data_IF_412029294863
#
_entry.id   IF_412029294863
#
_cell.length_a   1.000
_cell.length_b   1.000
_cell.length_c   1.000
_cell.angle_alpha   90.00
_cell.angle_beta   90.00
_cell.angle_gamma   90.00
#
_symmetry.space_group_name_H-M   'P 1'
#
loop_
_entity.id
_entity.type
_entity.pdbx_description
1 polymer ?
#
# COMPACT_ATOMS: atom_id res chain seq x y z
N UNK A 1 15.90 2.82 -2.08
CA UNK A 1 16.67 1.50 -2.83
C UNK A 1 16.75 0.81 -1.73
N UNK A 2 16.27 -0.57 -2.13
CA UNK A 2 17.02 -1.50 -0.64
C UNK A 2 18.37 -1.22 0.25
N UNK A 3 19.55 -1.45 -0.89
CA UNK A 3 20.53 -1.00 -0.40
C UNK A 3 20.76 0.39 0.30
N UNK A 4 19.96 0.93 0.91
CA UNK A 4 19.80 2.18 1.83
C UNK A 4 18.94 1.91 3.02
N UNK A 5 18.23 0.96 2.42
CA UNK A 5 17.18 0.47 3.60
C UNK A 5 17.65 -0.14 4.93
N UNK A 6 17.37 1.08 6.13
CA UNK A 6 18.20 0.50 7.40
C UNK A 6 17.70 -0.86 8.03
N UNK A 7 18.04 -1.73 8.51
CA UNK A 7 18.40 -3.15 8.42
C UNK A 7 17.09 -3.01 9.97
N UNK A 8 17.18 -2.03 10.60
CA UNK A 8 16.46 -1.63 11.96
C UNK A 8 14.98 -1.35 11.59
N UNK A 9 14.50 -1.10 10.87
CA UNK A 9 13.14 -1.79 10.25
C UNK A 9 12.22 -3.31 10.28
N UNK A 10 13.08 -4.36 10.46
CA UNK A 10 13.39 -5.69 10.86
C UNK A 10 12.84 -5.75 12.65
N UNK A 11 13.10 -4.80 13.44
CA UNK A 11 12.80 -4.80 14.49
C UNK A 11 11.35 -3.46 15.04
N UNK A 12 10.96 -3.65 13.97
CA UNK A 12 9.77 -2.20 13.57
C UNK A 12 8.28 -3.03 13.85
N UNK A 13 7.09 -2.86 14.88
CA UNK A 13 6.10 -3.07 14.94
C UNK A 13 4.89 -2.07 14.59
N UNK A 14 4.42 -2.52 13.32
CA UNK A 14 3.45 -1.86 12.35
C UNK A 14 2.10 -2.69 12.88
N UNK A 15 1.12 -1.25 13.61
CA UNK A 15 -0.25 -1.78 13.76
C UNK A 15 -1.34 -0.90 12.57
N UNK A 16 -1.85 -2.26 12.09
CA UNK A 16 -2.86 -1.21 11.04
C UNK A 16 -4.17 -1.14 11.84
N UNK A 17 -4.79 0.36 11.68
CA UNK A 17 -5.85 0.50 11.54
C UNK A 17 -7.44 1.04 10.52
N UNK A 18 -7.99 0.17 10.34
CA UNK A 18 -9.30 0.84 9.65
C UNK A 18 -10.32 1.73 9.99
N UNK A 19 -9.86 3.04 9.80
CA UNK A 19 -10.48 4.00 10.60
C UNK A 19 -12.40 3.53 11.10
N UNK A 20 -12.67 3.17 9.83
CA UNK A 20 -14.34 3.31 10.26
C UNK A 20 -14.40 2.08 10.96
N UNK A 21 -13.90 1.04 11.37
CA UNK A 21 -14.40 0.10 12.14
C UNK A 21 -13.59 0.18 13.13
N UNK A 22 -12.22 0.72 13.92
CA UNK A 22 -11.49 0.88 15.09
C UNK A 22 -12.31 1.36 16.14
N UNK A 23 -13.30 2.04 16.49
CA UNK A 23 -13.81 2.41 17.16
C UNK A 23 -15.69 2.56 16.94
N UNK A 24 -16.27 2.97 17.91
CA UNK A 24 -17.38 3.00 17.76
C UNK A 24 -18.53 4.28 17.40
N UNK A 25 -17.25 4.98 17.14
CA UNK A 25 -17.20 6.78 16.26
C UNK A 25 -16.87 6.51 14.80
N UNK A 26 -16.13 5.57 14.50
CA UNK A 26 -15.34 5.34 13.14
C UNK A 26 -14.79 6.72 12.57
N UNK A 27 -14.37 7.28 13.20
CA UNK A 27 -13.67 8.29 12.62
C UNK A 27 -12.34 8.96 14.06
N UNK A 28 -11.77 10.05 13.10
CA UNK A 28 -10.07 10.05 13.42
C UNK A 28 -10.05 10.28 15.30
N UNK A 29 -10.69 10.87 15.35
CA UNK A 29 -11.04 11.15 17.00
C UNK A 29 -11.39 9.49 17.81
N UNK A 30 -11.73 8.80 17.54
CA UNK A 30 -12.15 7.19 18.06
C UNK A 30 -10.78 6.65 18.11
N UNK A 31 -9.79 7.04 16.81
CA UNK A 31 -8.46 6.50 16.30
C UNK A 31 -8.02 7.25 17.22
N UNK A 32 -7.85 8.36 17.84
CA UNK A 32 -7.19 8.87 18.59
C UNK A 32 -7.11 8.28 20.37
N UNK A 33 -8.25 8.36 20.63
CA UNK A 33 -8.30 7.89 21.59
C UNK A 33 -7.74 6.57 22.10
N UNK A 34 -7.38 6.06 21.23
CA UNK A 34 -6.55 4.51 21.43
C UNK A 34 -5.32 4.39 21.49
N UNK A 35 -4.46 5.72 20.76
CA UNK A 35 -2.97 5.66 20.65
C UNK A 35 -2.38 4.90 21.87
N UNK A 36 -2.74 5.34 23.03
CA UNK A 36 -1.98 5.17 24.73
C UNK A 36 -2.08 3.72 24.70
N UNK A 37 -3.31 3.01 24.14
CA UNK A 37 -3.67 1.63 23.92
C UNK A 37 -2.36 0.63 23.01
N UNK A 38 -2.13 1.42 21.73
CA UNK A 38 -1.92 0.93 20.78
C UNK A 38 -0.47 1.07 21.07
N UNK A 39 0.25 2.18 21.33
CA UNK A 39 1.58 2.54 22.04
C UNK A 39 2.30 1.15 22.80
N UNK A 40 1.39 1.47 23.74
CA UNK A 40 1.49 0.00 25.01
C UNK A 40 1.72 -1.48 24.53
N UNK A 41 1.42 -1.64 23.50
CA UNK A 41 1.43 -3.32 22.32
C UNK A 41 2.61 -3.02 22.21
N UNK A 42 3.94 -1.89 22.08
CA UNK A 42 4.77 -1.91 21.61
C UNK A 42 5.17 -1.60 19.78
N UNK A 43 4.02 -0.48 19.56
CA UNK A 43 3.76 -0.45 18.10
C UNK A 43 4.83 1.26 17.95
N UNK A 44 5.31 0.70 16.53
CA UNK A 44 6.36 1.87 16.25
C UNK A 44 5.43 2.40 15.16
N UNK A 45 4.80 1.89 14.09
CA UNK A 45 4.40 2.55 13.19
C UNK A 45 2.76 2.22 13.26
N UNK A 46 2.00 3.30 13.10
CA UNK A 46 0.30 3.21 12.61
C UNK A 46 0.06 3.39 11.30
N UNK A 47 -0.64 2.43 10.80
CA UNK A 47 -0.51 2.09 9.56
C UNK A 47 -1.96 2.28 9.13
N UNK A 48 -2.82 3.64 9.08
CA UNK A 48 -4.20 4.16 8.41
C UNK A 48 -4.19 3.49 7.17
N UNK A 49 -4.99 2.26 6.82
CA UNK A 49 -6.06 1.77 5.39
C UNK A 49 -6.47 3.38 4.93
N UNK A 50 -6.58 3.20 3.75
CA UNK A 50 -7.26 4.25 2.77
C UNK A 50 -7.65 5.40 3.29
N UNK A 51 -7.56 6.44 3.54
CA UNK A 51 -9.00 7.50 4.30
C UNK A 51 -9.52 8.45 3.33
N UNK A 52 -9.00 8.12 1.99
CA UNK A 52 -9.96 8.67 0.63
C UNK A 52 -11.23 8.71 0.97
N UNK A 53 -11.61 9.57 -0.03
CA UNK A 53 -13.52 9.60 -0.05
C UNK A 53 -13.61 8.19 -1.16
N UNK A 54 -14.75 7.32 -0.63
CA UNK A 54 -14.79 6.03 -1.91
C UNK A 54 -15.98 6.24 -2.51
N UNK A 55 -15.98 5.42 -3.74
CA UNK A 55 -16.77 6.04 -5.17
C UNK A 55 -17.79 5.35 -4.49
N UNK A 56 -18.75 5.51 -5.44
CA UNK A 56 -20.32 5.33 -5.04
C UNK A 56 -21.14 3.71 -6.06
N UNK A 57 -20.47 4.17 -7.35
CA UNK A 57 -20.27 3.39 -8.50
C UNK A 57 -19.82 2.29 -8.85
N UNK A 58 -20.71 1.23 -8.89
CA UNK A 58 -20.86 -0.29 -8.55
C UNK A 58 -20.06 -0.51 -7.17
N UNK A 59 -19.96 0.34 -5.99
CA UNK A 59 -19.32 0.05 -4.61
C UNK A 59 -19.92 -1.70 -3.96
N UNK A 60 -18.67 -1.98 -3.85
CA UNK A 60 -19.40 -3.39 -2.87
C UNK A 60 -19.77 -2.85 -1.28
N UNK A 61 -21.08 -3.67 -0.84
CA UNK A 61 -21.13 -3.75 0.14
C UNK A 61 -22.57 -2.11 0.37
N UNK A 62 -22.80 -1.94 1.83
CA UNK A 62 -23.38 -0.26 1.73
C UNK A 62 -22.96 0.55 1.33
N UNK A 63 -21.41 0.58 2.22
CA UNK A 63 -20.76 2.06 2.60
C UNK A 63 -19.36 1.69 1.74
N UNK A 64 -19.55 0.81 0.98
CA UNK A 64 -18.36 0.93 -0.15
C UNK A 64 -17.22 0.30 0.29
N UNK A 65 -15.59 0.11 -0.68
CA UNK A 65 -14.61 -0.43 -0.59
C UNK A 65 -13.61 0.42 -0.17
N UNK A 66 -12.97 1.10 1.12
CA UNK A 66 -12.05 1.73 1.03
C UNK A 66 -10.72 1.77 -0.03
N UNK A 67 -10.69 1.09 -0.78
CA UNK A 67 -9.72 0.48 -1.96
C UNK A 67 -10.23 0.89 -3.21
N UNK A 68 -11.41 1.30 -3.13
CA UNK A 68 -12.35 1.70 -4.71
C UNK A 68 -12.34 3.23 -4.42
N UNK A 69 -11.38 4.48 -4.63
CA UNK A 69 -10.67 5.81 -4.37
C UNK A 69 -11.44 6.72 -4.97
N UNK A 70 -12.31 7.30 -4.75
CA UNK A 70 -13.06 8.27 -5.47
C UNK A 70 -12.22 9.57 -5.86
N UNK A 71 -11.04 10.24 -4.90
CA UNK A 71 -10.20 11.53 -4.78
C UNK A 71 -9.03 10.54 -4.20
N UNK A 72 -7.97 10.97 -4.83
CA UNK A 72 -6.32 10.66 -4.59
C UNK A 72 -5.55 12.09 -3.34
N UNK A 73 -6.58 12.87 -3.41
CA UNK A 73 -5.86 14.21 -2.85
C UNK A 73 -7.21 14.72 -1.63
N UNK A 74 -7.95 13.86 -1.36
CA UNK A 74 -9.32 14.35 -0.66
C UNK A 74 -8.98 13.47 0.50
N UNK A 75 -9.57 13.55 2.04
CA UNK A 75 -9.81 13.17 2.92
C UNK A 75 -11.57 12.58 2.92
N UNK A 76 -11.79 11.02 3.74
CA UNK A 76 -13.01 11.00 3.58
C UNK A 76 -13.56 11.54 4.42
N UNK A 77 -15.26 12.22 4.20
CA UNK A 77 -16.18 12.98 5.21
C UNK A 77 -16.16 12.19 6.07
N UNK A 78 -16.66 11.19 6.33
CA UNK A 78 -16.82 10.16 7.25
C UNK A 78 -15.76 9.81 8.18
N UNK A 79 -14.84 10.09 8.29
CA UNK A 79 -13.73 10.15 9.34
C UNK A 79 -13.02 11.19 9.74
N UNK A 80 -13.49 12.34 9.40
CA UNK A 80 -13.11 13.51 9.47
C UNK A 80 -12.88 14.80 8.50
N UNK A 81 -12.35 15.70 8.82
CA UNK A 81 -11.49 16.92 7.71
C UNK A 81 -10.19 16.21 7.84
N UNK A 82 -9.44 17.24 6.32
CA UNK A 82 -7.80 16.87 6.64
C UNK A 82 -7.21 17.75 8.14
N UNK A 83 -7.66 18.32 8.61
CA UNK A 83 -7.21 18.62 9.62
C UNK A 83 -7.06 17.84 10.89
N UNK A 84 -8.46 17.48 11.27
CA UNK A 84 -8.71 16.28 11.98
C UNK A 84 -7.28 14.81 11.78
N UNK A 85 -7.12 15.11 10.57
CA UNK A 85 -5.98 13.81 9.97
C UNK A 85 -4.57 14.23 10.67
N UNK A 86 -4.89 15.90 10.11
CA UNK A 86 -3.23 16.25 10.49
C UNK A 86 -3.12 16.53 11.91
N UNK A 87 -4.07 16.71 12.93
CA UNK A 87 -4.08 16.57 14.42
C UNK A 87 -3.61 14.85 14.48
N UNK A 88 -4.08 14.29 13.62
CA UNK A 88 -4.08 12.38 14.98
C UNK A 88 -3.17 12.50 14.11
N UNK A 89 -2.05 12.66 13.06
CA UNK A 89 -0.51 12.47 12.54
C UNK A 89 0.09 13.34 13.96
N UNK A 90 0.18 14.07 14.54
CA UNK A 90 0.82 15.31 15.63
C UNK A 90 0.64 14.03 16.53
N UNK A 91 -0.71 14.03 17.59
CA UNK A 91 -0.79 12.84 18.50
C UNK A 91 -0.33 11.41 18.21
N UNK A 92 -0.11 10.88 17.32
CA UNK A 92 0.85 10.04 17.01
C UNK A 92 2.81 10.21 17.33
N UNK A 93 2.85 11.26 16.34
CA UNK A 93 4.39 11.53 16.55
C UNK A 93 4.41 11.61 18.20
N UNK A 94 3.74 12.60 18.65
CA UNK A 94 4.13 12.84 20.42
C UNK A 94 4.09 11.71 21.19
N UNK A 95 3.50 10.65 20.75
CA UNK A 95 3.68 9.41 21.45
C UNK A 95 4.82 8.73 20.84
N UNK A 96 5.95 9.25 20.60
CA UNK A 96 7.10 8.55 19.66
C UNK A 96 6.86 7.51 18.66
N UNK A 97 5.67 7.56 17.73
CA UNK A 97 5.09 6.64 16.67
C UNK A 97 5.10 7.56 15.29
N UNK A 98 5.46 6.49 13.90
CA UNK A 98 4.96 6.79 12.72
C UNK A 98 3.97 6.74 12.45
N UNK A 99 3.54 8.01 11.08
CA UNK A 99 2.53 7.39 10.81
C UNK A 99 2.55 7.01 9.59
N UNK A 100 2.19 5.53 8.38
CA UNK A 100 2.17 5.23 7.89
C UNK A 100 0.95 5.24 6.62
N UNK A 101 0.49 5.86 5.46
CA UNK A 101 -0.15 5.88 5.08
C UNK A 101 -0.85 4.95 3.62
N UNK A 102 -2.22 4.37 2.97
CA UNK A 102 -2.28 3.34 2.58
C UNK A 102 -2.48 3.91 1.07
N UNK A 103 -1.25 3.80 -0.38
CA UNK A 103 -1.08 4.29 -1.18
C UNK A 103 -1.79 3.05 -2.35
N UNK A 104 -3.35 3.75 -2.93
CA UNK A 104 -4.18 2.71 -3.94
C UNK A 104 -3.21 3.06 -5.36
N UNK A 105 -2.41 3.26 -5.81
CA UNK A 105 -2.32 3.27 -7.25
C UNK A 105 -2.41 2.49 -8.53
N UNK A 106 -2.85 1.36 -8.47
CA UNK A 106 -3.45 0.47 -9.39
C UNK A 106 -4.61 1.11 -10.24
N UNK A 107 -5.57 1.07 -9.34
CA UNK A 107 -6.90 1.41 -9.51
C UNK A 107 -7.69 2.83 -8.57
N UNK A 108 -8.43 2.81 -9.07
CA UNK A 108 -9.88 3.83 -8.54
C UNK A 108 -10.88 3.40 -8.62
N UNK A 109 -11.76 4.45 -8.17
CA UNK A 109 -13.23 3.67 -8.29
C UNK A 109 -13.82 3.95 -10.14
N UNK A 110 -14.99 3.55 -10.41
CA UNK A 110 -15.32 4.35 -11.50
C UNK A 110 -16.21 5.61 -11.54
N UNK A 111 -16.39 5.77 -10.99
CA UNK A 111 -16.68 7.74 -10.57
C UNK A 111 -15.77 8.28 -9.68
N UNK A 112 -14.56 7.88 -10.11
CA UNK A 112 -13.58 8.78 -9.53
C UNK A 112 -13.25 10.36 -9.92
N UNK A 113 -12.70 11.39 -8.95
CA UNK A 113 -12.38 12.44 -9.70
C UNK A 113 -11.43 12.37 -11.22
N UNK A 114 -10.45 11.49 -10.95
CA UNK A 114 -9.80 11.36 -12.31
C UNK A 114 -10.22 10.53 -13.56
N UNK A 115 -11.03 9.64 -12.99
CA UNK A 115 -12.39 9.12 -14.28
C UNK A 115 -13.33 10.37 -15.19
N UNK A 116 -13.31 11.66 -14.32
CA UNK A 116 -14.18 12.35 -15.03
C UNK A 116 -13.36 13.02 -15.57
N UNK A 117 -12.47 13.71 -14.74
CA UNK A 117 -11.20 14.58 -15.79
C UNK A 117 -9.95 14.45 -16.60
N UNK A 118 -9.70 13.28 -16.25
CA UNK A 118 -8.43 12.26 -16.79
C UNK A 118 -8.67 11.43 -17.84
N UNK A 119 -9.92 11.25 -18.52
CA UNK A 119 -9.56 9.68 -19.06
C UNK A 119 -9.07 9.10 -19.59
N UNK A 120 -7.89 9.81 -20.27
CA UNK A 120 -6.74 9.44 -20.59
C UNK A 120 -5.72 8.50 -19.92
N UNK A 121 -6.21 8.61 -18.59
CA UNK A 121 -5.00 7.93 -17.64
C UNK A 121 -5.55 6.68 -17.41
N UNK A 122 -6.77 5.70 -18.27
CA UNK A 122 -7.40 4.34 -17.75
C UNK A 122 -7.13 3.82 -18.62
N UNK A 123 -6.81 2.47 -18.29
CA UNK A 123 -6.61 1.12 -19.26
C UNK A 123 -8.11 1.43 -19.87
N UNK A 124 -8.26 0.89 -21.47
CA UNK A 124 -9.45 0.57 -22.07
C UNK A 124 -9.19 -0.25 -22.66
N UNK A 125 -10.67 -1.50 -22.60
CA UNK A 125 -10.46 -2.74 -23.24
C UNK A 125 -10.63 -2.52 -24.76
N UNK A 126 -11.08 -3.68 -25.76
CA UNK A 126 -10.78 -3.49 -27.18
C UNK A 126 -12.11 -2.42 -27.22
N UNK A 127 -13.10 -2.47 -26.61
CA UNK A 127 -14.46 -1.84 -27.06
C UNK A 127 -14.38 -0.19 -26.60
N UNK A 128 -13.31 -0.23 -26.16
CA UNK A 128 -13.04 1.46 -25.54
C UNK A 128 -13.51 1.89 -24.22
N UNK A 129 -14.32 0.80 -23.73
CA UNK A 129 -14.75 0.96 -22.09
C UNK A 129 -13.73 0.66 -20.90
N UNK A 130 -13.58 1.43 -20.32
CA UNK A 130 -13.12 1.14 -18.86
C UNK A 130 -12.54 -0.25 -18.50
N UNK A 131 -12.00 -0.82 -17.83
CA UNK A 131 -11.88 -2.01 -16.90
C UNK A 131 -10.61 -2.37 -16.10
N UNK A 132 -10.46 -3.26 -15.72
CA UNK A 132 -9.39 -4.38 -15.11
C UNK A 132 -8.54 -5.07 -16.43
N UNK A 133 -7.30 -4.79 -16.20
CA UNK A 133 -6.26 -5.60 -17.03
C UNK A 133 -6.17 -7.17 -16.32
N UNK A 134 -6.33 -7.21 -15.33
CA UNK A 134 -6.96 -8.50 -14.32
C UNK A 134 -7.38 -8.38 -13.42
N UNK A 135 -7.64 -9.89 -12.99
CA UNK A 135 -8.40 -9.64 -11.76
C UNK A 135 -9.96 -9.54 -11.81
N UNK A 136 -10.91 -9.73 -10.95
CA UNK A 136 -12.22 -9.92 -11.03
C UNK A 136 -12.97 -8.54 -9.74
N UNK A 137 -12.48 -7.21 -9.93
CA UNK A 137 -12.81 -6.16 -9.20
C UNK A 137 -13.80 -5.28 -9.80
N UNK A 138 -15.01 -5.93 -9.41
CA UNK A 138 -16.16 -5.23 -10.16
C UNK A 138 -15.99 -3.14 -9.91
N UNK A 139 -15.81 -2.87 -8.68
CA UNK A 139 -16.01 -1.82 -8.11
C UNK A 139 -14.62 -0.75 -8.58
N UNK A 140 -13.92 -0.99 -9.21
CA UNK A 140 -12.53 -0.38 -9.39
C UNK A 140 -12.61 -0.40 -11.32
N UNK A 141 -11.30 -0.11 -11.51
CA UNK A 141 -11.26 0.50 -13.09
C UNK A 141 -9.59 1.03 -12.84
N UNK A 142 -8.41 0.06 -13.94
CA UNK A 142 -7.34 0.12 -13.73
C UNK A 142 -7.11 1.66 -14.45
N UNK A 143 -5.65 1.95 -13.93
CA UNK A 143 -4.98 3.31 -14.20
C UNK A 143 -3.52 3.02 -15.57
N UNK A 144 -3.65 3.60 -16.39
CA UNK A 144 -2.98 3.10 -17.07
C UNK A 144 -1.42 3.89 -17.39
N UNK A 145 -0.62 2.65 -16.98
CA UNK A 145 0.88 3.87 -16.41
C UNK A 145 2.04 4.08 -17.84
N UNK A 146 1.35 3.62 -19.29
CA UNK A 146 1.64 4.28 -20.08
C UNK A 146 1.64 5.70 -20.49
N UNK A 147 0.82 6.09 -19.92
CA UNK A 147 0.36 7.96 -20.03
C UNK A 147 1.78 8.38 -18.81
N UNK A 148 2.59 9.27 -19.18
CA UNK A 148 3.67 9.91 -18.43
C UNK A 148 2.93 10.80 -17.53
N UNK A 149 2.08 11.75 -17.68
CA UNK A 149 1.63 12.16 -17.32
C UNK A 149 0.60 12.32 -15.71
N UNK A 150 -0.21 10.78 -15.97
CA UNK A 150 -0.20 10.40 -14.70
C UNK A 150 0.70 10.31 -13.67
N UNK A 151 2.03 10.06 -14.08
CA UNK A 151 3.17 9.74 -13.40
C UNK A 151 3.32 10.85 -12.46
N UNK A 152 3.23 12.16 -13.37
CA UNK A 152 3.62 13.55 -12.62
C UNK A 152 2.47 13.50 -11.76
N UNK A 153 1.05 13.35 -11.90
CA UNK A 153 -0.02 13.34 -10.96
C UNK A 153 0.08 12.86 -10.11
N UNK A 154 0.69 11.74 -9.58
CA UNK A 154 0.57 10.67 -8.96
C UNK A 154 1.88 10.83 -7.91
N UNK A 155 3.30 10.90 -8.17
CA UNK A 155 4.31 11.60 -7.94
C UNK A 155 3.72 13.01 -7.10
N UNK A 156 3.31 13.93 -7.58
CA UNK A 156 3.04 15.30 -6.91
C UNK A 156 2.04 15.14 -5.54
N UNK A 157 0.96 13.98 -6.04
CA UNK A 157 0.31 13.35 -4.77
C UNK A 157 0.85 12.81 -3.79
N UNK A 158 1.83 12.23 -3.82
CA UNK A 158 2.79 11.14 -2.85
C UNK A 158 3.46 12.50 -2.46
N UNK A 159 4.41 13.47 -3.00
CA UNK A 159 4.49 14.58 -1.90
C UNK A 159 4.31 15.42 -1.26
N UNK A 160 2.55 15.63 -1.26
CA UNK A 160 1.41 16.32 -0.74
C UNK A 160 1.73 15.49 0.81
N UNK A 161 1.08 14.12 0.50
CA UNK A 161 1.12 13.18 1.49
C UNK A 161 2.51 12.85 2.24
N UNK A 162 3.49 13.23 1.74
CA UNK A 162 4.87 12.84 2.36
C UNK A 162 4.80 13.92 3.69
N UNK A 163 4.38 15.16 3.26
CA UNK A 163 4.27 16.46 4.56
C UNK A 163 3.94 15.54 5.46
N UNK A 164 2.95 15.23 5.23
CA UNK A 164 2.02 14.47 6.62
C UNK A 164 2.38 13.15 7.48
N UNK A 165 2.63 12.14 6.24
CA UNK A 165 3.22 10.70 6.70
C UNK A 165 4.98 10.39 6.52
N UNK A 166 5.22 9.37 7.75
CA UNK A 166 6.45 9.33 7.31
C UNK A 166 6.75 7.97 7.18
N UNK A 167 5.32 6.96 6.20
CA UNK A 167 5.60 5.82 5.27
C UNK A 167 4.56 5.79 4.17
N UNK A 168 4.61 4.96 3.48
CA UNK A 168 3.36 4.44 2.65
C UNK A 168 3.79 2.59 2.66
N UNK A 169 2.20 2.36 2.40
CA UNK A 169 1.90 1.20 1.90
C UNK A 169 1.25 1.01 1.15
N UNK A 170 2.00 1.06 -0.03
CA UNK A 170 1.42 0.43 -1.57
C UNK A 170 0.83 -0.71 -1.81
N UNK A 171 -0.66 -0.70 -1.95
CA UNK A 171 -1.45 -1.83 -2.31
C UNK A 171 -0.82 -2.28 -3.88
N UNK A 172 -1.04 -3.17 -3.94
CA UNK A 172 -0.81 -4.34 -5.18
C UNK A 172 0.26 -3.63 -5.75
N UNK A 173 1.28 -3.18 -5.27
CA UNK A 173 2.25 -2.49 -5.64
C UNK A 173 3.40 -3.13 -6.91
N UNK A 174 3.33 -4.40 -7.18
CA UNK A 174 3.68 -5.23 -7.99
C UNK A 174 3.23 -5.20 -9.43
N UNK A 175 1.89 -4.70 -9.42
CA UNK A 175 1.12 -4.34 -10.69
C UNK A 175 1.52 -3.18 -11.20
N UNK A 176 2.01 -2.25 -10.71
CA UNK A 176 2.17 -0.62 -11.05
C UNK A 176 4.01 -0.57 -11.70
N UNK A 177 4.58 0.01 -12.48
CA UNK A 177 5.74 0.00 -13.25
C UNK A 177 6.89 0.10 -12.10
N UNK A 178 7.93 -0.63 -12.19
CA UNK A 178 8.79 -0.25 -11.16
C UNK A 178 9.18 1.16 -11.36
N UNK A 179 9.54 1.46 -12.44
CA UNK A 179 10.67 2.49 -12.85
C UNK A 179 9.81 3.77 -12.08
N UNK A 180 8.49 3.83 -12.25
CA UNK A 180 7.19 4.63 -11.33
C UNK A 180 7.74 4.76 -9.89
N UNK A 181 7.70 3.45 -9.19
CA UNK A 181 7.84 3.91 -8.07
C UNK A 181 9.05 4.34 -7.67
N UNK A 182 10.55 4.03 -8.38
CA UNK A 182 11.78 4.43 -8.18
C UNK A 182 11.64 6.02 -8.81
N UNK A 183 10.79 6.31 -9.52
CA UNK A 183 10.95 7.68 -9.95
C UNK A 183 10.48 8.47 -8.03
N UNK A 184 8.80 8.09 -8.05
CA UNK A 184 8.09 8.26 -6.45
C UNK A 184 8.89 8.50 -5.42
N UNK A 185 10.12 7.22 -5.39
CA UNK A 185 11.15 7.64 -4.35
C UNK A 185 11.51 8.63 -3.92
N UNK A 186 13.08 9.00 -5.32
CA UNK A 186 13.23 10.04 -5.43
C UNK A 186 12.77 10.83 -5.35
N UNK A 187 11.43 11.27 -5.60
CA UNK A 187 10.89 12.88 -5.51
C UNK A 187 10.65 12.83 -4.29
N UNK A 188 9.73 11.80 -3.53
CA UNK A 188 9.44 11.89 -1.83
C UNK A 188 10.69 12.02 -1.01
N UNK A 189 11.31 11.52 -1.55
CA UNK A 189 13.02 11.77 -0.28
C UNK A 189 13.77 13.19 -0.53
N UNK A 190 13.37 13.64 -1.43
CA UNK A 190 13.72 15.17 -1.45
C UNK A 190 12.65 16.27 -0.27
N UNK A 191 11.51 15.65 -0.16
CA UNK A 191 9.98 15.88 0.54
C UNK A 191 11.10 15.93 1.61
N UNK A 192 10.64 14.67 2.11
CA UNK A 192 11.46 13.71 3.72
C UNK A 192 11.85 12.65 3.69
N UNK A 193 13.23 13.29 3.51
CA UNK A 193 14.26 12.40 3.92
C UNK A 193 14.03 11.33 4.54
N UNK A 194 14.68 10.15 4.23
CA UNK A 194 14.57 8.63 5.25
C UNK A 194 12.93 8.24 5.06
N UNK A 195 12.13 8.46 4.53
CA UNK A 195 10.79 7.96 4.03
C UNK A 195 10.70 6.02 3.74
N UNK A 196 10.18 5.78 4.88
CA UNK A 196 8.98 4.43 4.62
C UNK A 196 8.38 3.45 3.46
N UNK A 197 8.88 2.70 2.66
CA UNK A 197 8.04 1.80 2.18
C UNK A 197 7.85 0.94 2.09
N UNK A 198 6.58 0.41 2.29
CA UNK A 198 6.47 -0.77 2.10
C UNK A 198 5.28 -1.43 0.78
N UNK A 199 5.63 -2.64 0.36
CA UNK A 199 5.16 -3.43 -0.97
C UNK A 199 4.10 -3.94 -0.31
N UNK A 200 2.68 -3.95 -0.89
CA UNK A 200 2.37 -4.81 -0.86
C UNK A 200 2.38 -6.17 -2.11
N UNK A 201 3.21 -7.08 -1.39
CA UNK A 201 3.36 -8.14 -2.34
C UNK A 201 2.44 -8.89 -2.75
N UNK A 202 2.30 -9.92 -4.25
CA UNK A 202 1.42 -10.70 -4.19
C UNK A 202 1.93 -12.10 -4.26
N UNK A 203 1.12 -12.97 -4.67
CA UNK A 203 1.54 -14.29 -4.71
C UNK A 203 2.41 -14.52 -6.32
N UNK A 204 3.55 -15.20 -6.47
CA UNK A 204 4.57 -15.68 -7.42
C UNK A 204 3.64 -15.94 -8.34
N UNK A 205 2.66 -16.75 -8.22
CA UNK A 205 1.46 -17.03 -9.51
C UNK A 205 0.94 -16.44 -10.20
N UNK A 206 0.44 -15.23 -9.27
CA UNK A 206 -0.29 -14.09 -9.78
C UNK A 206 0.81 -13.12 -10.84
N UNK A 207 1.87 -12.86 -10.15
CA UNK A 207 2.88 -12.24 -10.98
C UNK A 207 3.71 -12.99 -12.48
N UNK A 208 3.28 -14.41 -12.23
CA UNK A 208 3.62 -15.14 -13.47
C UNK A 208 2.40 -15.19 -14.23
N UNK A 209 1.04 -15.23 -14.07
CA UNK A 209 0.29 -15.03 -14.68
C UNK A 209 -0.43 -13.39 -15.82
N UNK A 210 0.13 -12.41 -14.82
CA UNK A 210 0.11 -11.02 -15.24
C UNK A 210 1.15 -10.93 -16.18
N UNK A 211 2.78 -11.63 -16.16
CA UNK A 211 3.29 -11.61 -17.38
C UNK A 211 3.28 -12.51 -18.25
N UNK A 212 2.31 -13.46 -18.10
CA UNK A 212 1.86 -14.23 -19.30
C UNK A 212 0.98 -13.50 -20.33
N UNK A 213 0.16 -12.60 -19.69
CA UNK A 213 -0.82 -11.52 -20.20
C UNK A 213 0.04 -10.38 -20.77
N UNK A 214 0.98 -10.04 -20.82
CA UNK A 214 1.67 -8.64 -21.33
C UNK A 214 1.32 -7.72 -20.20
N UNK A 215 1.01 -7.93 -18.89
CA UNK A 215 0.70 -6.79 -18.26
C UNK A 215 2.13 -6.84 -17.44
N UNK A 216 1.49 -5.84 -16.22
CA UNK A 216 2.73 -5.41 -15.27
C UNK A 216 2.66 -6.67 -14.15
N UNK A 217 3.99 -7.23 -13.83
CA UNK A 217 4.20 -8.03 -12.48
C UNK A 217 5.61 -8.06 -12.07
N UNK A 218 5.87 -7.18 -11.18
CA UNK A 218 7.06 -7.28 -10.36
C UNK A 218 7.42 -8.16 -9.39
N UNK A 219 8.34 -8.89 -9.38
CA UNK A 219 8.70 -10.05 -8.47
C UNK A 219 9.01 -9.43 -6.76
N UNK A 220 9.55 -9.93 -5.46
CA UNK A 220 9.81 -8.91 -4.63
C UNK A 220 11.28 -9.04 -5.08
N UNK A 221 11.90 -9.88 -5.88
CA UNK A 221 13.37 -8.95 -5.69
C UNK A 221 13.45 -7.84 -6.37
N UNK A 222 12.50 -7.85 -7.80
CA UNK A 222 12.71 -6.65 -8.62
C UNK A 222 12.31 -5.12 -7.41
N UNK A 223 10.97 -6.05 -6.36
CA UNK A 223 10.16 -4.33 -5.84
C UNK A 223 11.38 -3.53 -5.27
N UNK A 224 12.57 -4.76 -4.66
CA UNK A 224 13.87 -4.22 -3.63
C UNK A 224 14.43 -3.11 -4.03
N UNK A 225 14.36 -2.60 -5.55
CA UNK A 225 14.74 -1.58 -6.24
C UNK A 225 14.01 -0.50 -5.34
N UNK A 226 13.14 0.10 -5.25
CA UNK A 226 12.18 1.07 -5.16
C UNK A 226 11.61 0.28 -3.24
N UNK A 227 11.48 -0.46 -3.20
CA UNK A 227 10.88 -0.68 -1.59
C UNK A 227 11.56 -1.18 -0.57
N UNK A 228 11.34 -0.70 0.49
CA UNK A 228 12.04 -0.96 1.95
C UNK A 228 11.91 -2.40 2.59
N UNK A 229 10.83 -2.52 2.55
CA UNK A 229 9.58 -3.59 3.23
C UNK A 229 8.60 -4.29 2.02
N UNK A 230 8.67 -5.53 2.28
CA UNK A 230 7.29 -6.35 1.48
C UNK A 230 6.30 -6.94 2.32
N UNK A 231 5.40 -7.58 2.09
CA UNK A 231 5.44 -8.57 2.97
C UNK A 231 5.35 -9.83 2.30
N UNK A 232 5.12 -11.00 3.75
CA UNK A 232 6.02 -12.68 3.30
C UNK A 232 4.72 -13.45 2.52
N UNK A 233 4.61 -13.07 1.64
CA UNK A 233 3.68 -13.65 0.25
C UNK A 233 3.82 -15.10 -0.07
N UNK A 234 5.47 -14.97 -0.35
CA UNK A 234 6.81 -15.91 -1.15
C UNK A 234 6.59 -17.51 -0.32
N UNK A 235 6.65 -17.32 1.25
CA UNK A 235 6.34 -18.22 1.83
C UNK A 235 5.05 -18.59 2.69
N UNK A 236 4.02 -17.80 2.60
CA UNK A 236 2.76 -17.83 3.31
C UNK A 236 2.60 -19.63 3.64
N UNK A 237 2.42 -19.55 2.04
CA UNK A 237 1.90 -21.16 2.19
C UNK A 237 2.27 -22.37 2.66
N UNK A 238 3.90 -22.12 3.00
CA UNK A 238 4.48 -22.84 3.73
C UNK A 238 4.86 -23.06 5.15
N UNK A 239 4.55 -21.67 5.78
CA UNK A 239 3.95 -21.15 7.17
C UNK A 239 3.05 -21.88 7.68
N UNK A 240 1.75 -22.00 6.60
CA UNK A 240 0.84 -22.78 7.01
C UNK A 240 0.73 -23.90 7.02
N UNK A 241 1.14 -24.73 5.95
CA UNK A 241 1.49 -26.13 5.88
C UNK A 241 2.69 -26.56 7.25
N UNK A 242 3.83 -25.74 8.05
CA UNK A 242 4.34 -25.84 9.34
C UNK A 242 3.22 -26.04 9.77
N UNK A 243 2.22 -24.75 10.77
CA UNK A 243 1.65 -24.78 11.19
C UNK A 243 0.40 -25.88 11.16
N UNK A 244 0.54 -25.96 10.31
CA UNK A 244 -0.60 -27.65 10.39
C UNK A 244 0.11 -28.80 10.27
N UNK A 245 1.51 -28.78 10.53
CA UNK A 245 1.87 -30.21 10.86
C UNK A 245 2.53 -31.11 9.43
N UNK A 246 2.09 -30.17 8.26
CA UNK A 246 2.20 -31.05 7.04
C UNK A 246 4.03 -30.72 6.54
N UNK A 247 4.93 -30.25 7.06
CA UNK A 247 6.21 -30.15 6.80
C UNK A 247 7.03 -30.10 8.32
N UNK A 248 7.97 -30.74 8.58
CA UNK A 248 9.15 -30.23 8.99
C UNK A 248 9.05 -29.07 9.66
N UNK A 249 9.89 -28.68 11.04
CA UNK A 249 10.57 -27.28 11.17
C UNK A 249 12.11 -27.05 10.60
N UNK A 250 12.62 -27.96 9.77
CA UNK A 250 13.95 -27.91 9.44
C UNK A 250 13.66 -27.86 7.84
N UNK A 251 12.51 -27.93 7.16
CA UNK A 251 11.97 -27.76 5.85
C UNK A 251 11.53 -26.42 5.92
N UNK A 252 10.53 -25.86 6.84
CA UNK A 252 10.30 -24.94 6.90
C UNK A 252 11.30 -23.81 7.42
N UNK A 253 12.36 -23.71 8.30
CA UNK A 253 13.56 -22.94 8.13
C UNK A 253 14.65 -23.42 6.85
N UNK A 254 14.72 -24.25 6.24
CA UNK A 254 15.45 -23.75 5.01
C UNK A 254 15.03 -23.03 4.03
N UNK A 255 13.46 -23.19 3.65
CA UNK A 255 12.24 -22.11 3.05
C UNK A 255 12.76 -20.66 3.11
N UNK A 256 12.91 -20.38 4.80
CA UNK A 256 13.35 -19.19 5.04
C UNK A 256 14.39 -18.33 4.84
N UNK A 257 15.67 -19.39 4.55
CA UNK A 257 16.94 -19.68 4.64
C UNK A 257 16.84 -19.38 2.82
N UNK A 258 16.48 -19.57 1.84
CA UNK A 258 15.84 -19.07 0.68
C UNK A 258 15.89 -17.80 0.51
N UNK A 259 15.16 -16.88 1.38
CA UNK A 259 15.32 -15.51 1.48
C UNK A 259 16.51 -15.18 1.50
N UNK A 260 17.33 -15.23 2.13
CA UNK A 260 18.78 -14.58 2.35
C UNK A 260 20.05 -14.47 0.93
N UNK A 261 19.32 -16.18 0.19
CA UNK A 261 20.07 -15.97 -1.29
C UNK A 261 19.42 -15.38 -2.43
N UNK A 262 17.94 -15.15 -1.87
CA UNK A 262 16.82 -14.38 -2.75
C UNK A 262 16.92 -12.99 -2.69
N UNK A 263 16.89 -12.47 -1.87
CA UNK A 263 17.16 -11.18 -1.49
C UNK A 263 18.19 -10.13 -1.33
N UNK A 264 18.18 -8.74 -1.22
CA UNK A 264 19.24 -7.98 -1.27
C UNK A 264 19.46 -8.05 0.60
N UNK A 265 20.54 -8.46 0.85
CA UNK A 265 20.97 -8.38 2.36
C UNK A 265 20.25 -8.06 3.68
N UNK A 266 19.86 -6.13 3.33
CA UNK A 266 18.94 -5.34 4.18
C UNK A 266 17.27 -5.63 3.93
N UNK A 267 17.28 -6.54 3.47
CA UNK A 267 15.58 -7.07 3.02
C UNK A 267 14.89 -7.02 4.04
N UNK A 268 13.68 -6.70 4.12
CA UNK A 268 12.72 -6.56 5.33
C UNK A 268 11.49 -7.62 4.90
N UNK A 269 10.87 -8.62 5.77
CA UNK A 269 9.72 -8.92 5.03
C UNK A 269 8.69 -8.71 6.60
N UNK A 270 7.70 -8.61 6.17
CA UNK A 270 6.38 -8.00 6.85
C UNK A 270 5.90 -9.26 7.30
N UNK A 271 5.85 -9.85 8.56
CA UNK A 271 5.22 -11.31 8.96
C UNK A 271 3.97 -11.36 9.76
#
# INVERSE_FOLDING_TARGET
MAKETKKMLRNQVIYSVYVRNHSTEGNFAGVEKDLDRIKALGTDIVWLMPVYPIGKKNKKGSLGCPYAISDYRGVNPEYGTREDLEHLAEEIHKRGMRLMMDIVYNHTSPDSWLSENKPEFFYKKPDGSFGNKTGDWGDVIDLDYRNRDLWDYQIETLCQWAELADGFRCDVAPLVPLEFWMEARRAVEKVKPGFIWLAESVEPGFIRDNRRLGQVGQSDGEMYQAFDMEYDYDIWSFRDQYLAGKISLDMYVQILNQQHITYPDNYVKMR
#
